data_IF_255855051662
#
_entry.id   IF_255855051662
#
_cell.length_a   1.000
_cell.length_b   1.000
_cell.length_c   1.000
_cell.angle_alpha   90.00
_cell.angle_beta   90.00
_cell.angle_gamma   90.00
#
_symmetry.space_group_name_H-M   'P 1'
#
loop_
_entity.id
_entity.type
_entity.pdbx_description
1 polymer ?
#
# COMPACT_ATOMS: atom_id res chain seq x y z
N UNK A 1 -7.57 10.72 27.58
CA UNK A 1 -7.80 12.05 27.20
C UNK A 1 -8.20 11.58 25.43
N UNK A 2 -9.87 11.70 25.21
CA UNK A 2 -10.38 11.11 23.98
C UNK A 2 -9.97 12.37 23.11
N UNK A 3 -9.11 12.46 22.12
CA UNK A 3 -9.47 13.71 21.36
C UNK A 3 -10.48 12.96 20.34
N UNK A 4 -11.36 13.58 20.27
CA UNK A 4 -12.05 14.06 19.08
C UNK A 4 -11.53 14.58 17.53
N UNK A 5 -11.62 13.54 17.06
CA UNK A 5 -10.99 13.69 15.17
C UNK A 5 -12.24 14.65 14.93
N UNK A 6 -11.84 16.03 14.85
CA UNK A 6 -12.52 17.26 14.05
C UNK A 6 -12.32 16.69 12.75
N UNK A 7 -13.64 16.95 11.89
CA UNK A 7 -14.00 16.89 10.37
C UNK A 7 -12.92 17.79 9.77
N UNK A 8 -11.86 16.69 9.54
CA UNK A 8 -10.42 18.03 8.99
C UNK A 8 -10.43 18.17 7.56
N UNK A 9 -10.21 18.92 6.63
CA UNK A 9 -10.15 18.78 5.32
C UNK A 9 -9.09 18.04 4.75
N UNK A 10 -8.96 17.16 4.82
CA UNK A 10 -8.41 15.69 4.48
C UNK A 10 -8.15 15.91 2.82
N UNK A 11 -9.09 16.74 2.41
CA UNK A 11 -9.71 16.93 0.91
C UNK A 11 -8.48 18.18 0.11
N UNK A 12 -8.36 19.13 0.97
CA UNK A 12 -6.93 19.92 0.52
C UNK A 12 -6.11 19.40 0.26
N UNK A 13 -5.67 18.49 1.34
CA UNK A 13 -4.11 17.33 0.92
C UNK A 13 -3.85 16.98 -0.38
N UNK A 14 -5.31 15.80 -0.73
CA UNK A 14 -5.45 15.31 -1.70
C UNK A 14 -4.83 15.88 -3.24
N UNK A 15 -5.36 17.44 -2.80
CA UNK A 15 -5.41 18.32 -4.29
C UNK A 15 -4.13 19.14 -4.18
N UNK A 16 -3.34 18.87 -3.43
CA UNK A 16 -1.91 19.50 -2.86
C UNK A 16 -1.49 20.59 -2.42
N UNK A 17 -2.70 21.10 -1.62
CA UNK A 17 -2.50 22.77 -0.83
C UNK A 17 -2.93 22.53 0.91
N UNK A 18 -2.50 23.08 1.68
CA UNK A 18 -2.42 22.88 3.10
C UNK A 18 -4.07 23.01 3.64
N UNK A 19 -4.66 22.71 4.72
CA UNK A 19 -5.83 23.09 5.57
C UNK A 19 -6.44 24.96 4.55
N UNK A 20 -5.42 25.29 4.98
CA UNK A 20 -5.84 27.07 4.07
C UNK A 20 -6.07 27.34 3.04
N UNK A 21 -6.45 26.33 2.11
CA UNK A 21 -6.46 25.86 0.45
C UNK A 21 -5.09 26.87 -0.08
N UNK A 22 -3.96 26.91 0.72
CA UNK A 22 -2.65 27.72 0.12
C UNK A 22 -1.40 26.67 -0.02
N UNK A 23 -0.59 27.00 -0.99
CA UNK A 23 0.84 26.07 -0.81
C UNK A 23 1.97 26.95 -0.36
N UNK A 24 3.16 26.26 0.30
CA UNK A 24 4.01 26.80 0.96
C UNK A 24 5.06 26.40 -0.13
N UNK A 25 4.96 26.06 -1.22
CA UNK A 25 6.27 25.88 -2.28
C UNK A 25 5.70 26.47 -3.42
N UNK A 26 6.83 27.45 -3.88
CA UNK A 26 6.74 28.10 -4.81
C UNK A 26 8.16 28.01 -5.67
N UNK A 27 8.17 28.14 -7.22
CA UNK A 27 9.44 28.01 -7.80
C UNK A 27 9.28 29.21 -8.84
N UNK A 28 10.37 30.14 -9.16
CA UNK A 28 9.91 31.08 -10.27
C UNK A 28 8.67 32.08 -10.06
N UNK A 29 8.13 32.07 -9.05
CA UNK A 29 6.95 33.02 -9.03
C UNK A 29 5.83 32.04 -9.21
N UNK A 30 5.68 30.71 -9.60
CA UNK A 30 4.71 29.75 -9.70
C UNK A 30 4.22 29.17 -8.54
N UNK A 31 3.68 28.77 -8.37
CA UNK A 31 2.79 28.25 -6.88
C UNK A 31 3.34 26.50 -7.47
N UNK A 32 3.76 25.59 -6.70
CA UNK A 32 3.77 24.39 -6.64
C UNK A 32 3.27 23.30 -5.42
N UNK A 33 2.50 22.43 -6.18
CA UNK A 33 2.01 21.96 -5.38
C UNK A 33 2.59 20.70 -4.61
N UNK A 34 1.89 20.45 -3.14
CA UNK A 34 2.74 19.03 -2.75
C UNK A 34 2.05 18.01 -3.06
N UNK A 35 2.39 16.64 -2.84
CA UNK A 35 1.84 15.50 -3.27
C UNK A 35 1.50 15.09 -2.16
N UNK A 36 0.40 14.50 -1.94
CA UNK A 36 -0.51 13.63 -0.94
C UNK A 36 -0.25 14.60 0.49
N UNK A 37 -0.37 15.65 0.43
CA UNK A 37 0.21 16.57 1.98
C UNK A 37 1.53 16.91 2.16
N UNK A 38 2.65 16.21 1.06
CA UNK A 38 4.10 15.73 1.85
C UNK A 38 4.31 16.63 -0.19
N UNK A 39 6.01 16.79 0.80
CA UNK A 39 7.15 17.95 -0.19
C UNK A 39 8.41 16.82 -0.32
N UNK A 40 8.59 15.57 0.32
CA UNK A 40 9.57 15.22 0.14
C UNK A 40 10.96 15.25 -0.35
N UNK A 41 11.03 15.54 -1.72
CA UNK A 41 11.86 15.86 -2.48
C UNK A 41 12.07 17.37 -2.50
N UNK A 42 12.15 18.25 -1.19
CA UNK A 42 12.19 19.46 -0.98
C UNK A 42 13.33 19.43 0.07
N UNK A 43 14.56 20.35 -0.07
CA UNK A 43 15.29 20.21 1.63
C UNK A 43 14.52 20.64 2.91
N UNK A 44 13.42 21.80 2.14
CA UNK A 44 12.67 22.17 3.23
C UNK A 44 11.15 21.66 3.36
N UNK A 45 10.36 21.29 3.89
CA UNK A 45 9.19 21.03 3.56
C UNK A 45 7.93 21.79 5.00
N UNK A 46 6.75 21.83 4.31
CA UNK A 46 5.72 22.29 5.51
C UNK A 46 4.48 21.49 5.30
N UNK A 47 4.65 20.56 7.04
CA UNK A 47 3.26 19.65 6.26
C UNK A 47 1.96 19.43 8.02
N UNK A 48 0.95 19.42 7.59
CA UNK A 48 0.37 19.12 8.70
C UNK A 48 0.86 18.47 10.06
N UNK A 49 0.71 19.12 10.71
CA UNK A 49 0.94 18.21 12.31
C UNK A 49 0.66 16.68 12.40
N UNK A 50 -0.52 16.74 11.78
CA UNK A 50 -1.59 15.22 11.59
C UNK A 50 -0.94 13.95 10.79
N UNK A 51 0.08 15.27 10.26
CA UNK A 51 0.49 13.82 9.20
C UNK A 51 2.51 13.31 9.34
N UNK A 52 2.71 14.03 10.30
CA UNK A 52 3.91 13.72 11.42
C UNK A 52 3.97 12.99 12.54
N UNK A 53 5.15 11.82 12.77
CA UNK A 53 5.17 11.33 14.26
C UNK A 53 6.20 11.41 14.24
N UNK A 54 6.78 11.81 15.95
CA UNK A 54 8.53 11.70 16.15
C UNK A 54 8.41 10.52 16.72
N UNK A 55 9.90 9.96 16.19
CA UNK A 55 10.49 9.25 16.36
C UNK A 55 11.75 9.16 17.10
N UNK A 56 12.49 7.99 17.50
CA UNK A 56 13.47 8.00 18.76
C UNK A 56 14.53 9.13 17.88
N UNK A 57 15.53 9.76 18.50
CA UNK A 57 16.61 10.52 18.32
C UNK A 57 17.67 10.24 17.91
N UNK A 58 17.86 8.72 18.07
CA UNK A 58 19.32 7.71 17.74
C UNK A 58 18.62 6.46 16.33
N UNK A 59 17.26 7.10 16.20
CA UNK A 59 17.16 6.12 14.69
C UNK A 59 18.20 6.44 13.31
N UNK A 60 18.31 5.68 13.10
CA UNK A 60 19.23 5.80 11.95
C UNK A 60 18.45 6.24 10.06
N UNK A 61 18.43 7.86 10.12
CA UNK A 61 17.39 8.35 9.34
C UNK A 61 17.27 7.98 7.82
N UNK A 62 18.74 7.15 7.66
CA UNK A 62 18.98 6.74 6.83
C UNK A 62 18.55 5.21 6.03
N UNK A 63 17.83 4.83 7.01
CA UNK A 63 16.98 3.49 7.03
C UNK A 63 15.46 3.59 7.21
N UNK A 64 14.94 4.30 8.56
CA UNK A 64 13.76 4.49 8.89
C UNK A 64 12.99 5.08 8.36
N UNK A 65 13.27 6.36 7.00
CA UNK A 65 12.68 6.45 6.08
C UNK A 65 11.81 5.55 5.26
N UNK A 66 11.77 4.43 5.03
CA UNK A 66 11.29 3.01 4.65
C UNK A 66 9.82 3.12 5.17
N UNK A 67 9.95 3.26 6.55
CA UNK A 67 8.89 3.11 7.38
C UNK A 67 7.53 4.41 6.59
N UNK A 68 7.94 5.34 6.02
CA UNK A 68 7.27 6.25 5.91
C UNK A 68 6.12 6.14 4.63
N UNK A 69 6.41 5.09 3.86
CA UNK A 69 5.23 4.59 3.03
C UNK A 69 5.76 3.42 2.63
N UNK A 70 6.67 2.69 1.97
CA UNK A 70 6.56 1.32 1.35
C UNK A 70 7.09 0.00 2.38
N UNK A 71 7.82 0.11 3.46
CA UNK A 71 7.81 -0.64 4.22
C UNK A 71 6.72 -0.79 4.91
N UNK A 72 5.96 0.45 5.60
CA UNK A 72 4.77 0.32 6.68
C UNK A 72 3.82 -0.18 5.60
N UNK A 73 3.52 -0.22 4.42
CA UNK A 73 2.22 -0.31 3.60
C UNK A 73 2.69 -1.92 3.17
N UNK A 74 4.19 -2.28 2.94
CA UNK A 74 4.35 -3.61 2.36
C UNK A 74 4.62 -4.60 3.48
N UNK A 75 5.41 -4.06 4.13
CA UNK A 75 5.38 -5.26 5.71
C UNK A 75 4.35 -5.62 6.58
N UNK A 76 2.78 -4.16 6.54
CA UNK A 76 2.21 -4.64 6.96
C UNK A 76 0.89 -5.16 6.24
N UNK A 77 0.69 -5.17 4.84
CA UNK A 77 0.52 -6.21 3.94
C UNK A 77 0.74 -7.12 3.61
N UNK A 78 1.77 -7.34 3.27
CA UNK A 78 2.55 -8.79 2.34
C UNK A 78 3.94 -8.18 2.70
N UNK A 79 4.53 -9.11 3.32
CA UNK A 79 5.87 -9.10 3.61
C UNK A 79 6.80 -9.50 2.13
N UNK A 80 7.02 -8.72 1.48
CA UNK A 80 7.63 -9.03 0.40
C UNK A 80 7.50 -7.65 -1.14
N UNK A 81 8.05 -7.34 -2.19
CA UNK A 81 8.98 -8.09 -3.02
C UNK A 81 9.91 -7.77 -3.86
N UNK A 82 11.24 -8.21 -4.18
CA UNK A 82 11.77 -7.82 -5.00
C UNK A 82 12.66 -9.21 -5.02
N UNK A 83 13.17 -9.56 -6.42
CA UNK A 83 14.24 -10.85 -7.43
C UNK A 83 14.09 -11.89 -6.10
N UNK A 84 13.69 -12.72 -7.01
CA UNK A 84 13.88 -14.15 -5.73
C UNK A 84 14.49 -14.35 -5.11
N UNK A 85 15.98 -14.35 -5.22
CA UNK A 85 17.13 -13.99 -4.01
C UNK A 85 16.95 -13.24 -2.94
N UNK A 86 16.32 -11.96 -3.01
CA UNK A 86 15.57 -11.19 -1.90
C UNK A 86 14.67 -11.79 -0.88
N UNK A 87 13.65 -12.38 -2.25
CA UNK A 87 12.94 -13.24 -1.92
C UNK A 87 13.10 -14.10 -0.79
N UNK A 88 13.56 -14.88 -0.98
CA UNK A 88 13.68 -15.94 -0.32
C UNK A 88 14.55 -15.69 0.94
N UNK A 89 15.51 -14.32 1.29
CA UNK A 89 15.69 -13.90 2.36
C UNK A 89 14.85 -13.87 2.87
N UNK A 90 14.01 -13.28 2.90
CA UNK A 90 12.72 -12.89 3.26
C UNK A 90 11.77 -14.05 3.61
N UNK A 91 11.87 -15.12 3.13
CA UNK A 91 11.76 -16.48 3.64
C UNK A 91 9.81 -16.34 2.71
N UNK A 92 10.36 -16.17 1.30
CA UNK A 92 9.31 -17.00 0.66
C UNK A 92 9.71 -18.54 0.30
N UNK A 93 8.70 -19.78 0.42
CA UNK A 93 9.22 -20.46 -0.03
C UNK A 93 9.40 -21.03 -1.47
N UNK A 94 8.22 -20.24 -1.73
CA UNK A 94 8.36 -20.55 -3.41
C UNK A 94 8.49 -18.98 -4.29
N UNK A 95 8.38 -19.10 -5.33
CA UNK A 95 9.00 -18.06 -6.18
C UNK A 95 9.11 -18.24 -7.71
N UNK A 96 7.69 -17.58 -8.42
CA UNK A 96 7.16 -18.34 -10.13
C UNK A 96 6.85 -16.95 -10.56
N UNK A 97 7.77 -17.14 -11.82
CA UNK A 97 7.45 -15.83 -12.51
C UNK A 97 6.58 -16.09 -13.99
N UNK A 98 5.84 -15.61 -14.13
CA UNK A 98 4.56 -15.22 -15.45
C UNK A 98 5.36 -16.03 -16.79
N UNK A 99 6.56 -15.47 -16.74
CA UNK A 99 6.91 -15.42 -18.34
C UNK A 99 7.34 -16.45 -18.36
N UNK A 100 7.58 -17.45 -17.51
CA UNK A 100 7.87 -19.06 -17.44
C UNK A 100 6.90 -20.04 -17.85
N UNK A 101 6.16 -19.49 -17.85
CA UNK A 101 4.81 -20.29 -18.00
C UNK A 101 3.83 -19.98 -19.59
N UNK A 102 3.73 -21.13 -19.81
CA UNK A 102 2.17 -20.94 -21.35
C UNK A 102 0.97 -20.43 -20.78
N UNK A 103 0.65 -21.03 -19.61
CA UNK A 103 -0.63 -21.06 -19.31
C UNK A 103 -0.77 -19.52 -18.14
N UNK A 104 -2.10 -18.75 -18.25
CA UNK A 104 -2.39 -17.52 -16.84
C UNK A 104 -1.57 -18.04 -16.01
N UNK A 105 -1.08 -17.59 -15.04
CA UNK A 105 -0.14 -17.36 -13.71
C UNK A 105 -1.22 -17.72 -13.02
N UNK A 106 -2.52 -17.55 -12.76
CA UNK A 106 -3.66 -17.52 -11.64
C UNK A 106 -3.56 -19.17 -11.55
N UNK A 107 -4.00 -19.79 -13.20
CA UNK A 107 -4.21 -21.55 -13.42
C UNK A 107 -3.17 -22.33 -13.03
N UNK A 108 -2.01 -21.62 -12.95
CA UNK A 108 -0.35 -22.17 -12.39
C UNK A 108 -0.43 -22.52 -10.73
N UNK A 109 -0.75 -21.59 -10.31
CA UNK A 109 -0.74 -21.37 -9.13
C UNK A 109 -1.82 -22.17 -8.65
N UNK A 110 -2.84 -22.43 -9.32
CA UNK A 110 -4.13 -23.18 -8.66
C UNK A 110 -3.58 -24.76 -8.48
N UNK A 111 -3.18 -24.91 -9.97
CA UNK A 111 -2.21 -26.06 -9.93
C UNK A 111 -1.04 -26.05 -8.71
N UNK A 112 -0.71 -25.49 -8.23
CA UNK A 112 0.38 -25.83 -7.74
C UNK A 112 -0.18 -25.83 -6.05
N UNK A 113 -1.37 -24.96 -5.80
CA UNK A 113 -1.95 -24.41 -4.26
C UNK A 113 -3.39 -25.54 -4.19
N UNK A 114 -3.30 -27.09 -4.96
CA UNK A 114 -4.47 -27.59 -4.82
C UNK A 114 -5.90 -26.79 -4.80
N UNK A 115 -6.05 -25.30 -5.40
CA UNK A 115 -7.08 -24.86 -6.12
C UNK A 115 -7.59 -23.16 -5.67
N UNK A 116 -6.55 -23.07 -5.02
CA UNK A 116 -6.18 -21.88 -4.24
C UNK A 116 -5.47 -21.49 -3.38
N UNK A 117 -4.96 -20.46 -3.02
CA UNK A 117 -4.47 -19.56 -1.57
C UNK A 117 -5.28 -19.12 -1.07
N UNK A 118 -5.34 -19.16 0.48
CA UNK A 118 -6.24 -18.62 1.76
C UNK A 118 -6.25 -16.89 1.39
N UNK A 119 -4.82 -16.91 1.32
CA UNK A 119 -4.69 -15.10 1.29
C UNK A 119 -3.87 -14.69 -0.32
N UNK A 120 -4.23 -13.74 -1.28
CA UNK A 120 -3.18 -13.36 -1.58
C UNK A 120 -3.47 -11.92 -1.86
N UNK A 121 -2.29 -10.99 -1.75
CA UNK A 121 -1.99 -9.42 -1.63
C UNK A 121 -1.51 -9.27 -3.31
N UNK A 122 -2.21 -7.98 -3.46
CA UNK A 122 -1.92 -6.90 -4.92
C UNK A 122 -0.87 -5.84 -4.49
N UNK A 123 0.07 -5.95 -4.77
CA UNK A 123 1.13 -4.63 -4.12
C UNK A 123 1.96 -4.95 -5.67
N UNK A 124 1.61 -4.66 -6.77
CA UNK A 124 1.34 -4.18 -8.58
C UNK A 124 0.66 -2.78 -8.79
N UNK A 125 -0.57 -2.53 -8.16
CA UNK A 125 -1.63 -1.79 -8.73
C UNK A 125 -1.61 -2.19 -9.93
N UNK A 126 -1.83 -2.91 -10.58
CA UNK A 126 -2.57 -3.41 -12.03
C UNK A 126 -3.73 -4.03 -11.41
N UNK A 127 -4.79 -3.40 -11.95
CA UNK A 127 -6.57 -4.21 -12.50
C UNK A 127 -5.87 -5.12 -13.27
N UNK A 128 -5.04 -6.09 -14.31
CA UNK A 128 -4.91 -7.17 -14.68
C UNK A 128 -5.00 -8.26 -13.46
N UNK A 129 -4.05 -7.41 -12.71
CA UNK A 129 -3.04 -8.76 -11.62
C UNK A 129 -4.04 -8.51 -10.48
N UNK A 130 -4.81 -7.94 -10.24
CA UNK A 130 -6.26 -7.98 -9.32
C UNK A 130 -6.83 -8.94 -9.81
N UNK A 131 -7.57 -8.95 -10.75
CA UNK A 131 -8.92 -9.69 -11.37
C UNK A 131 -7.96 -11.00 -11.50
N UNK A 132 -6.84 -11.36 -12.19
CA UNK A 132 -6.21 -12.70 -11.73
C UNK A 132 -5.67 -13.08 -10.44
N UNK A 133 -5.87 -11.86 -9.49
CA UNK A 133 -5.51 -12.54 -7.45
C UNK A 133 -6.75 -13.18 -7.82
N UNK A 134 -7.83 -12.33 -8.01
CA UNK A 134 -9.20 -12.70 -7.44
C UNK A 134 -9.56 -14.12 -8.24
N UNK A 135 -9.36 -14.56 -9.08
CA UNK A 135 -9.78 -15.62 -10.09
C UNK A 135 -9.14 -17.03 -8.91
N UNK A 136 -8.00 -17.29 -8.40
CA UNK A 136 -6.88 -18.28 -7.85
C UNK A 136 -7.47 -18.17 -6.31
N UNK A 137 -8.40 -18.19 -6.46
CA UNK A 137 -8.98 -18.34 -4.86
C UNK A 137 -10.02 -19.57 -4.44
N UNK A 138 -9.65 -20.21 -2.81
CA UNK A 138 -10.36 -21.00 -2.34
C UNK A 138 -11.76 -20.57 -1.82
N UNK A 139 -12.87 -21.02 -1.31
CA UNK A 139 -14.23 -20.30 -1.20
C UNK A 139 -14.38 -19.48 0.06
N UNK A 140 -12.61 -19.34 0.86
CA UNK A 140 -12.72 -18.76 2.35
C UNK A 140 -11.65 -17.47 2.14
N UNK A 141 -10.88 -17.55 0.82
CA UNK A 141 -9.43 -16.37 0.93
C UNK A 141 -10.42 -14.88 0.90
N UNK A 142 -9.34 -14.42 1.37
CA UNK A 142 -8.98 -12.83 1.24
C UNK A 142 -8.48 -12.23 0.07
N UNK A 143 -8.78 -11.40 -0.31
CA UNK A 143 -7.52 -10.40 -0.77
C UNK A 143 -7.84 -9.53 -0.65
N UNK A 144 -6.33 -8.57 -0.10
CA UNK A 144 -5.77 -7.61 0.19
C UNK A 144 -5.59 -6.61 -1.15
N UNK A 145 -6.28 -5.71 -1.07
CA UNK A 145 -5.79 -4.35 -2.33
C UNK A 145 -4.37 -2.89 -1.87
N UNK A 146 -3.07 -3.53 -2.08
CA UNK A 146 -2.42 -2.46 -1.75
C UNK A 146 -2.58 -1.18 -3.17
N UNK A 147 -3.08 -0.23 -3.05
CA UNK A 147 -3.33 0.85 -3.70
C UNK A 147 -3.65 0.23 -5.73
N UNK A 148 -4.99 0.26 -5.59
CA UNK A 148 -5.77 0.14 -7.04
C UNK A 148 -6.99 0.59 -7.35
N UNK A 149 -7.66 0.51 -8.28
CA UNK A 149 -8.64 1.16 -8.71
C UNK A 149 -10.07 -0.61 -8.80
N UNK A 150 -11.05 0.13 -8.24
CA UNK A 150 -12.21 -0.82 -7.67
C UNK A 150 -12.44 -1.83 -8.96
N UNK A 151 -12.18 -2.72 -9.27
CA UNK A 151 -13.05 -4.29 -10.17
C UNK A 151 -13.97 -4.52 -9.93
N UNK A 152 -14.94 -5.24 -10.48
CA UNK A 152 -16.36 -5.07 -10.05
C UNK A 152 -16.27 -6.47 -10.50
N UNK A 153 -16.24 -7.11 -9.00
CA UNK A 153 -16.08 -9.31 -9.66
C UNK A 153 -17.21 -9.24 -8.18
N UNK A 154 -18.30 -8.99 -8.06
CA UNK A 154 -19.54 -8.85 -7.61
C UNK A 154 -19.97 -10.89 -7.21
N UNK A 155 -20.22 -11.15 -8.00
CA UNK A 155 -20.14 -12.72 -8.47
C UNK A 155 -19.10 -13.58 -7.49
N UNK A 156 -18.24 -13.02 -7.63
CA UNK A 156 -17.19 -14.04 -6.51
C UNK A 156 -16.91 -13.77 -5.28
N UNK A 157 -17.54 -12.41 -4.95
CA UNK A 157 -18.01 -11.80 -3.67
C UNK A 157 -19.74 -12.95 -3.39
N UNK A 158 -20.49 -13.33 -4.21
CA UNK A 158 -21.54 -13.69 -3.70
C UNK A 158 -21.64 -15.31 -3.40
N UNK A 159 -19.62 -16.44 -3.97
CA UNK A 159 -19.33 -17.30 -3.67
C UNK A 159 -18.58 -17.17 -2.21
N UNK A 160 -18.83 -16.43 -1.85
CA UNK A 160 -18.01 -16.60 0.15
C UNK A 160 -16.84 -15.81 -0.02
N UNK A 161 -15.77 -15.44 -1.11
CA UNK A 161 -14.61 -14.92 -1.07
C UNK A 161 -15.03 -12.91 -0.38
N UNK A 162 -14.25 -13.07 0.22
CA UNK A 162 -13.64 -11.39 0.59
C UNK A 162 -12.28 -10.32 0.62
N UNK A 163 -13.02 -9.36 -0.51
CA UNK A 163 -12.09 -8.39 -0.81
C UNK A 163 -11.92 -7.29 0.85
N UNK A 164 -10.85 -6.94 0.45
CA UNK A 164 -10.46 -6.16 1.24
C UNK A 164 -9.51 -5.21 0.90
N UNK A 165 -9.68 -3.84 1.08
CA UNK A 165 -7.95 -2.93 0.51
C UNK A 165 -7.92 -2.23 1.91
N UNK A 166 -6.73 -1.65 1.99
CA UNK A 166 -6.01 -1.19 2.95
C UNK A 166 -5.24 0.03 2.50
N UNK A 167 -4.78 1.51 2.89
CA UNK A 167 -4.33 2.46 2.73
C UNK A 167 -3.35 2.13 3.95
N UNK A 168 -2.00 2.28 3.35
CA UNK A 168 -1.00 2.63 4.76
C UNK A 168 -0.54 1.19 5.03
N UNK A 169 -1.25 -0.29 4.66
CA UNK A 169 -1.16 -0.89 6.02
C UNK A 169 -2.40 -1.29 6.51
N UNK A 170 -2.90 -0.42 7.12
CA UNK A 170 -4.55 -0.10 8.07
C UNK A 170 -3.51 0.37 9.05
N UNK A 171 -2.24 0.58 9.11
CA UNK A 171 -1.71 0.92 10.65
C UNK A 171 -2.36 2.66 11.32
N UNK A 172 -2.20 2.80 12.30
CA UNK A 172 -1.86 4.00 12.54
C UNK A 172 -0.77 4.81 12.90
N UNK A 173 -0.56 5.95 12.42
CA UNK A 173 0.77 6.45 12.31
C UNK A 173 1.49 6.06 13.33
N UNK A 174 0.60 6.64 14.66
CA UNK A 174 1.59 7.35 15.89
C UNK A 174 1.92 6.25 17.43
N UNK A 175 0.60 5.42 16.56
CA UNK A 175 0.48 4.42 17.78
C UNK A 175 1.01 2.89 17.11
N UNK A 176 1.27 2.54 16.30
CA UNK A 176 1.62 1.28 15.73
C UNK A 176 3.11 1.32 14.77
N UNK A 177 3.97 2.52 14.92
CA UNK A 177 4.57 2.57 14.28
C UNK A 177 5.73 3.24 15.00
N UNK A 178 5.63 3.29 16.18
CA UNK A 178 6.47 3.86 17.82
C UNK A 178 6.27 3.20 18.48
#
# INVERSE_FOLDING_TARGET
>A
MTTRVAKLPIANTQVGVLADGTSRISCKGQQVYQFLGLGSFSQYTVVPEISLAKIRGDAPLEKVWLLGCGFSTGYAAAVKTGKFSRAVELRATECVDPRDHSKPIQEVLAEMTDGGVDYALECVGSPAVMVGAGDHYTLQSHQYLVNGERGNEIEKLLMGRTLKGTYFGGLKGVEDLL
#
